data_IF_297607750639
#
_entry.id   IF_297607750639
#
_cell.length_a   1.000
_cell.length_b   1.000
_cell.length_c   1.000
_cell.angle_alpha   90.00
_cell.angle_beta   90.00
_cell.angle_gamma   90.00
#
_symmetry.space_group_name_H-M   'P 1'
#
loop_
_entity.id
_entity.type
_entity.pdbx_description
1 polymer ?
#
# COMPACT_ATOMS: atom_id res chain seq x y z
N UNK A 1 -14.93 5.90 13.94
CA UNK A 1 -13.99 5.58 13.48
C UNK A 1 -13.82 4.41 12.57
N UNK A 2 -14.45 3.86 11.88
CA UNK A 2 -14.19 2.54 11.46
C UNK A 2 -13.31 2.60 10.93
N UNK A 3 -12.43 0.90 11.13
CA UNK A 3 -10.78 0.58 10.04
C UNK A 3 -11.59 0.35 9.03
N UNK A 4 -12.41 0.59 8.21
CA UNK A 4 -12.72 0.57 6.90
C UNK A 4 -11.78 1.35 6.21
N UNK A 5 -11.14 1.05 5.82
CA UNK A 5 -10.10 1.07 4.66
C UNK A 5 -10.71 1.82 3.54
N UNK A 6 -10.01 3.27 2.94
CA UNK A 6 -11.66 3.46 1.96
C UNK A 6 -12.46 2.87 0.98
N UNK A 7 -13.66 2.94 0.58
CA UNK A 7 -14.62 2.78 -0.20
C UNK A 7 -13.92 2.42 -1.73
N UNK A 8 -13.77 1.21 -2.28
CA UNK A 8 -13.25 1.05 -3.52
C UNK A 8 -13.54 2.33 -3.93
N UNK A 9 -12.72 2.79 -5.01
CA UNK A 9 -12.49 3.78 -6.31
C UNK A 9 -12.77 2.88 -7.14
N UNK A 10 -14.33 2.76 -7.81
CA UNK A 10 -14.67 2.49 -9.23
C UNK A 10 -14.32 3.12 -10.60
N UNK A 11 -13.70 2.84 -11.80
CA UNK A 11 -13.85 3.65 -13.15
C UNK A 11 -15.06 3.00 -13.97
N UNK A 12 -16.66 3.88 -13.99
CA UNK A 12 -17.54 3.40 -14.68
C UNK A 12 -17.47 3.63 -15.58
N UNK A 13 -18.29 2.74 -17.13
CA UNK A 13 -18.02 3.04 -18.24
C UNK A 13 -18.49 4.48 -18.59
N UNK A 14 -19.40 5.03 -17.42
CA UNK A 14 -20.06 6.76 -17.76
C UNK A 14 -19.32 7.70 -17.20
N UNK A 15 -18.05 7.66 -16.77
CA UNK A 15 -17.37 8.15 -16.40
C UNK A 15 -16.92 10.12 -16.43
N UNK A 16 -17.54 10.65 -15.68
CA UNK A 16 -17.48 12.44 -15.33
C UNK A 16 -15.92 12.34 -15.72
N UNK A 17 -15.29 13.50 -16.30
CA UNK A 17 -14.04 13.94 -16.44
C UNK A 17 -13.25 14.14 -14.51
N UNK A 18 -14.09 14.84 -14.06
CA UNK A 18 -14.00 14.68 -12.59
C UNK A 18 -13.74 13.49 -11.24
N UNK A 19 -14.75 12.37 -12.30
CA UNK A 19 -14.29 10.97 -11.82
C UNK A 19 -13.16 10.18 -12.16
N UNK A 20 -12.70 10.66 -13.60
CA UNK A 20 -11.60 10.05 -13.98
C UNK A 20 -10.47 10.26 -13.55
N UNK A 21 -9.93 11.79 -12.55
CA UNK A 21 -9.39 12.88 -11.82
C UNK A 21 -9.24 11.92 -10.23
N UNK A 22 -10.42 11.75 -10.01
CA UNK A 22 -10.74 10.85 -8.68
C UNK A 22 -9.53 9.74 -8.80
N UNK A 23 -9.78 8.64 -10.10
CA UNK A 23 -9.15 7.71 -9.93
C UNK A 23 -7.79 7.73 -9.85
N UNK A 24 -7.39 9.00 -11.40
CA UNK A 24 -5.84 9.52 -10.71
C UNK A 24 -5.11 9.49 -9.26
N UNK A 25 -5.79 10.27 -8.51
CA UNK A 25 -5.80 10.51 -7.92
C UNK A 25 -4.87 9.36 -6.93
N UNK A 26 -6.60 8.64 -6.58
CA UNK A 26 -6.64 7.23 -5.77
C UNK A 26 -5.41 6.33 -6.37
N UNK A 27 -4.89 6.54 -7.26
CA UNK A 27 -4.01 5.51 -7.90
C UNK A 27 -2.73 5.57 -7.30
N UNK A 28 -2.35 6.87 -7.67
CA UNK A 28 -1.47 8.11 -7.40
C UNK A 28 -0.94 7.75 -5.51
N UNK A 29 -1.94 7.68 -4.95
CA UNK A 29 -2.12 7.65 -3.25
C UNK A 29 -1.60 6.38 -2.85
N UNK A 30 -2.43 4.95 -3.69
CA UNK A 30 -2.15 4.09 -3.05
C UNK A 30 -0.98 3.39 -3.75
N UNK A 31 -0.72 3.62 -5.26
CA UNK A 31 0.28 2.95 -5.77
C UNK A 31 1.57 3.54 -5.54
N UNK A 32 1.86 4.51 -5.18
CA UNK A 32 2.95 5.31 -5.25
C UNK A 32 3.37 5.34 -3.18
N UNK A 33 2.08 5.26 -2.34
CA UNK A 33 2.54 5.23 -1.11
C UNK A 33 2.04 6.61 -0.55
N UNK A 34 1.28 7.16 -0.71
CA UNK A 34 1.09 8.25 -0.59
C UNK A 34 1.96 9.47 -0.21
N UNK A 35 3.04 9.90 -1.38
CA UNK A 35 4.07 10.63 -1.44
C UNK A 35 3.43 12.48 -2.01
N UNK A 36 4.43 13.59 -1.66
CA UNK A 36 4.14 14.50 -2.37
C UNK A 36 4.90 14.56 -3.81
N UNK A 37 3.74 14.46 -4.77
CA UNK A 37 4.42 14.36 -6.52
C UNK A 37 4.02 16.06 -6.75
N UNK A 38 5.22 16.03 -7.42
CA UNK A 38 5.55 17.64 -7.80
C UNK A 38 4.59 17.57 -9.90
N UNK A 39 4.09 18.14 -10.11
CA UNK A 39 3.60 18.55 -11.39
C UNK A 39 4.61 17.73 -12.62
N UNK A 40 5.97 18.38 -12.10
CA UNK A 40 7.29 17.56 -13.13
C UNK A 40 6.91 16.18 -13.29
N UNK A 41 6.77 15.61 -12.27
CA UNK A 41 6.67 13.89 -11.30
C UNK A 41 5.97 13.29 -12.15
N UNK A 42 4.38 13.92 -12.82
CA UNK A 42 3.29 13.63 -13.13
C UNK A 42 3.30 12.68 -14.36
N UNK A 43 3.28 11.41 -14.54
CA UNK A 43 2.95 11.00 -15.96
C UNK A 43 1.92 11.40 -16.64
N UNK A 44 2.22 12.81 -17.22
CA UNK A 44 0.68 13.36 -18.20
C UNK A 44 0.72 12.44 -19.40
N UNK A 45 1.22 11.45 -20.17
CA UNK A 45 0.89 11.16 -21.20
C UNK A 45 0.02 9.37 -21.02
N UNK A 46 0.26 8.63 -19.32
CA UNK A 46 -0.52 8.08 -19.05
C UNK A 46 -1.83 8.44 -18.64
N UNK A 47 -1.35 9.67 -17.64
CA UNK A 47 -2.96 9.92 -17.66
C UNK A 47 -3.84 10.40 -18.74
N UNK A 48 -3.28 10.89 -19.55
CA UNK A 48 -4.41 11.36 -20.89
C UNK A 48 -5.10 9.62 -21.49
N UNK A 49 -4.13 9.28 -21.67
CA UNK A 49 -4.76 7.59 -22.29
C UNK A 49 -5.42 6.99 -21.39
N UNK A 50 -5.43 7.12 -20.38
CA UNK A 50 -6.56 7.05 -19.11
C UNK A 50 -7.69 7.58 -19.44
N UNK A 51 -7.72 9.25 -19.67
CA UNK A 51 -8.59 9.94 -19.99
C UNK A 51 -9.52 9.67 -21.04
N UNK A 52 -8.90 9.73 -22.26
CA UNK A 52 -9.30 9.03 -23.60
C UNK A 52 -9.99 7.51 -23.61
N UNK A 53 -10.19 6.57 -22.50
CA UNK A 53 -10.67 5.40 -22.36
C UNK A 53 -9.48 4.18 -22.90
N UNK A 54 -8.32 5.14 -23.57
CA UNK A 54 -7.34 3.84 -24.39
C UNK A 54 -6.93 2.88 -22.96
N UNK A 55 -6.52 2.89 -21.92
CA UNK A 55 -6.40 2.34 -20.85
C UNK A 55 -7.09 1.90 -19.81
N UNK A 56 -7.02 0.30 -19.55
CA UNK A 56 -8.12 0.12 -18.07
C UNK A 56 -7.39 0.52 -17.04
N UNK A 57 -7.99 0.82 -15.63
CA UNK A 57 -7.17 1.47 -14.42
C UNK A 57 -6.11 0.11 -14.30
N UNK A 58 -6.21 -1.27 -14.54
CA UNK A 58 -5.07 -1.78 -14.29
C UNK A 58 -3.84 -1.95 -15.26
N UNK A 59 -3.95 -1.41 -16.37
CA UNK A 59 -2.67 -0.80 -17.04
C UNK A 59 -2.58 0.46 -16.82
N UNK A 60 -3.37 1.41 -16.84
CA UNK A 60 -2.72 2.43 -15.78
C UNK A 60 -1.72 2.41 -14.50
N UNK A 61 -2.54 1.56 -13.68
CA UNK A 61 -1.50 1.01 -12.27
C UNK A 61 -0.02 0.05 -12.95
N UNK A 62 -0.22 -0.36 -13.91
CA UNK A 62 0.84 -1.10 -14.27
C UNK A 62 2.19 -0.38 -15.22
N UNK A 63 1.51 1.43 -16.08
CA UNK A 63 2.44 2.01 -16.23
C UNK A 63 3.02 2.60 -14.94
N UNK A 64 2.22 3.00 -13.70
CA UNK A 64 2.93 3.61 -12.69
C UNK A 64 3.71 2.95 -12.09
N UNK A 65 3.58 2.07 -11.95
CA UNK A 65 4.26 0.64 -11.15
C UNK A 65 5.69 0.62 -12.07
N UNK A 66 5.87 0.92 -13.29
CA UNK A 66 7.00 0.28 -14.39
C UNK A 66 7.66 1.80 -14.53
N UNK A 67 7.29 2.68 -13.90
CA UNK A 67 7.87 4.33 -13.84
C UNK A 67 9.05 4.05 -13.31
N UNK A 68 10.02 5.29 -13.83
CA UNK A 68 11.14 5.86 -13.09
C UNK A 68 10.79 5.83 -11.76
N UNK A 69 10.18 6.79 -11.31
CA UNK A 69 9.80 7.46 -10.20
C UNK A 69 9.30 6.34 -8.87
N UNK A 70 8.66 5.70 -9.55
CA UNK A 70 8.43 4.21 -8.33
C UNK A 70 9.67 3.42 -8.31
N UNK A 71 10.33 2.89 -9.12
CA UNK A 71 11.81 2.34 -9.09
C UNK A 71 12.94 2.95 -8.30
N UNK A 72 13.16 4.47 -8.39
CA UNK A 72 14.09 5.07 -7.71
C UNK A 72 13.13 5.52 -6.56
N UNK A 73 11.98 5.26 -6.15
CA UNK A 73 11.82 5.12 -4.65
C UNK A 73 11.58 4.32 -3.77
N UNK A 74 11.35 3.20 -4.40
CA UNK A 74 11.03 1.58 -3.83
C UNK A 74 12.34 0.51 -4.67
N UNK A 75 12.80 0.42 -5.62
CA UNK A 75 13.89 -0.50 -6.15
C UNK A 75 14.82 -0.22 -5.96
N UNK A 76 15.49 1.38 -6.17
CA UNK A 76 16.79 1.46 -5.60
C UNK A 76 17.22 1.99 -4.12
N UNK A 77 16.20 2.43 -3.56
CA UNK A 77 16.49 2.79 -2.45
C UNK A 77 15.97 2.12 -1.12
N UNK A 78 15.03 0.76 -1.17
CA UNK A 78 15.14 0.18 -0.27
C UNK A 78 15.51 -1.46 -0.38
N UNK A 79 15.35 -2.17 0.74
CA UNK A 79 16.37 -3.20 0.46
C UNK A 79 15.17 -4.25 -0.19
N UNK A 80 15.41 -5.84 -1.20
CA UNK A 80 14.73 -6.18 -1.70
C UNK A 80 13.54 -7.00 -0.79
N UNK A 81 13.48 -7.05 0.63
CA UNK A 81 12.76 -7.74 1.10
C UNK A 81 11.65 -6.67 1.21
N UNK A 82 11.76 -5.34 1.47
CA UNK A 82 11.16 -4.32 1.82
C UNK A 82 10.37 -3.93 0.31
N UNK A 83 11.04 -4.12 -0.62
CA UNK A 83 10.39 -3.76 -1.90
C UNK A 83 9.17 -4.70 -2.69
N UNK A 84 10.00 -6.12 -2.59
CA UNK A 84 8.80 -7.14 -2.01
C UNK A 84 6.89 -6.84 -1.32
N UNK A 85 7.72 -6.73 0.19
CA UNK A 85 6.24 -5.98 1.18
C UNK A 85 5.76 -5.16 0.28
N UNK A 86 6.08 -3.92 -0.38
CA UNK A 86 5.77 -2.97 -0.44
C UNK A 86 4.81 -3.21 -1.95
N UNK A 87 5.34 -3.95 -2.63
CA UNK A 87 4.89 -4.47 -4.04
C UNK A 87 3.15 -5.21 -3.61
N UNK A 88 3.71 -5.82 -2.55
CA UNK A 88 2.62 -6.76 -2.20
C UNK A 88 1.26 -5.78 -1.52
N UNK A 89 1.90 -4.64 -0.87
CA UNK A 89 0.84 -3.83 -0.21
C UNK A 89 0.48 -2.94 -1.54
N UNK A 90 0.90 -2.33 -1.88
CA UNK A 90 0.78 -1.23 -3.50
C UNK A 90 -0.13 -1.92 -4.07
N UNK A 91 0.20 -2.86 -4.88
CA UNK A 91 -0.51 -3.57 -5.90
C UNK A 91 -1.43 -4.89 -5.38
N UNK A 92 -1.34 -5.10 -4.22
CA UNK A 92 -2.21 -6.52 -4.02
C UNK A 92 -3.42 -5.86 -2.99
N UNK A 93 -2.70 -4.86 -1.82
CA UNK A 93 -3.18 -4.73 -0.74
C UNK A 93 -3.09 -5.75 0.37
N UNK A 94 -2.13 -6.20 0.58
CA UNK A 94 -1.78 -7.30 1.42
C UNK A 94 -0.60 -6.83 2.37
N UNK A 95 -0.54 -8.17 3.12
CA UNK A 95 0.97 -8.64 3.19
C UNK A 95 1.71 -9.39 2.91
N UNK A 96 2.57 -10.44 2.46
CA UNK A 96 3.10 -11.48 2.06
C UNK A 96 2.85 -12.62 3.01
N UNK A 97 2.30 -13.57 3.04
CA UNK A 97 1.82 -14.69 3.67
C UNK A 97 2.85 -15.23 4.28
N UNK A 98 3.55 -16.25 3.40
CA UNK A 98 4.39 -17.12 3.32
C UNK A 98 6.43 -16.62 2.88
N UNK A 99 7.06 -17.37 3.72
CA UNK A 99 8.48 -16.65 2.89
C UNK A 99 8.70 -17.23 1.54
N UNK A 100 7.65 -18.48 0.93
CA UNK A 100 7.91 -18.74 -0.55
C UNK A 100 7.18 -17.81 -1.15
N UNK A 101 6.34 -17.41 -0.97
CA UNK A 101 5.82 -16.00 -1.99
C UNK A 101 7.11 -15.14 -1.85
N UNK A 102 7.72 -14.56 -1.10
CA UNK A 102 8.56 -13.70 -0.98
C UNK A 102 9.58 -14.00 -1.49
N UNK A 103 9.84 -14.90 -1.35
CA UNK A 103 11.42 -16.03 -2.33
C UNK A 103 11.08 -16.29 -3.93
N UNK A 104 9.93 -16.47 -4.59
CA UNK A 104 9.52 -16.56 -5.85
C UNK A 104 9.38 -15.07 -6.28
N UNK A 105 9.19 -13.99 -5.83
CA UNK A 105 9.48 -13.10 -6.45
C UNK A 105 10.99 -12.47 -6.45
N UNK A 106 11.79 -12.58 -5.37
CA UNK A 106 12.89 -12.32 -5.24
C UNK A 106 13.72 -12.89 -6.25
N UNK A 107 13.39 -14.10 -6.96
CA UNK A 107 14.11 -15.07 -7.33
C UNK A 107 13.77 -14.46 -9.29
N UNK A 108 12.23 -14.24 -9.19
CA UNK A 108 11.64 -13.60 -10.42
C UNK A 108 12.68 -12.65 -10.98
N UNK A 109 13.07 -11.54 -9.48
CA UNK A 109 13.56 -10.15 -10.31
C UNK A 109 14.86 -10.50 -10.75
N UNK A 110 15.60 -11.23 -10.08
CA UNK A 110 16.89 -11.78 -10.47
C UNK A 110 16.65 -12.09 -11.80
N UNK A 111 16.32 -12.88 -12.03
CA UNK A 111 15.85 -13.81 -13.63
C UNK A 111 15.68 -12.99 -14.61
N UNK A 112 14.53 -12.53 -14.44
CA UNK A 112 13.57 -11.68 -15.52
C UNK A 112 13.29 -10.37 -15.50
N UNK A 113 13.72 -9.69 -14.34
CA UNK A 113 14.07 -8.10 -14.42
C UNK A 113 13.20 -7.95 -13.50
N UNK A 114 13.39 -6.27 -13.46
CA UNK A 114 11.85 -5.26 -13.05
C UNK A 114 10.74 -5.18 -13.64
N UNK A 115 10.66 -5.12 -14.62
CA UNK A 115 9.35 -5.17 -15.28
C UNK A 115 8.42 -6.41 -15.47
N UNK A 116 9.22 -7.49 -15.75
CA UNK A 116 8.90 -9.08 -15.50
C UNK A 116 8.03 -9.51 -13.90
N UNK A 117 8.88 -9.00 -13.22
CA UNK A 117 8.10 -8.76 -11.22
C UNK A 117 6.90 -7.98 -10.91
N UNK A 118 6.97 -6.84 -12.05
CA UNK A 118 5.72 -5.84 -11.97
C UNK A 118 4.59 -6.68 -12.50
N UNK A 119 4.58 -6.96 -13.78
CA UNK A 119 3.47 -7.86 -14.24
C UNK A 119 2.92 -9.35 -13.88
N UNK A 120 4.17 -10.05 -13.16
CA UNK A 120 3.79 -10.68 -12.08
C UNK A 120 2.47 -10.77 -11.33
N UNK A 121 2.36 -9.43 -10.60
CA UNK A 121 1.71 -9.31 -9.48
C UNK A 121 0.49 -9.10 -10.12
N UNK A 122 0.66 -8.08 -11.57
CA UNK A 122 -0.80 -7.78 -12.00
C UNK A 122 -1.77 -8.52 -12.89
N UNK A 123 -0.93 -9.76 -13.53
CA UNK A 123 -1.58 -10.65 -14.28
C UNK A 123 -1.61 -11.85 -13.79
N UNK A 124 -1.45 -11.67 -12.50
CA UNK A 124 -2.02 -12.70 -11.05
C UNK A 124 -3.90 -12.62 -11.04
N UNK A 125 -3.98 -14.35 -11.04
CA UNK A 125 -5.86 -14.32 -10.81
C UNK A 125 -6.03 -13.90 -9.45
N UNK A 126 -5.12 -13.66 -8.34
CA UNK A 126 -5.65 -12.56 -7.33
C UNK A 126 -5.86 -11.40 -7.34
N UNK A 127 -5.01 -10.70 -8.60
CA UNK A 127 -5.60 -9.11 -8.95
C UNK A 127 -6.64 -9.41 -9.60
N UNK A 128 -6.88 -9.85 -10.69
CA UNK A 128 -7.84 -10.49 -11.32
C UNK A 128 -9.37 -10.28 -10.59
N UNK A 129 -8.92 -11.07 -9.61
CA UNK A 129 -10.57 -11.35 -9.00
C UNK A 129 -10.82 -10.71 -7.58
N UNK A 130 -9.55 -9.95 -7.68
CA UNK A 130 -10.15 -8.80 -6.34
C UNK A 130 -10.47 -7.46 -6.81
N UNK A 131 -9.63 -6.96 -7.99
CA UNK A 131 -9.78 -5.79 -8.67
C UNK A 131 -10.20 -5.37 -9.78
N UNK A 132 -10.40 -6.93 -10.84
CA UNK A 132 -10.54 -6.33 -12.04
C UNK A 132 -9.67 -5.44 -12.85
N UNK A 133 -10.17 -5.02 -13.40
CA UNK A 133 -10.09 -3.95 -14.42
C UNK A 133 -9.86 -2.68 -14.42
N UNK A 134 -11.02 -2.23 -13.69
CA UNK A 134 -11.62 -1.20 -13.47
C UNK A 134 -11.70 -0.94 -12.06
N UNK A 135 -10.98 -1.35 -10.85
CA UNK A 135 -11.16 -0.97 -9.32
C UNK A 135 -10.16 -0.49 -9.26
N UNK A 136 -9.26 0.59 -8.94
CA UNK A 136 -7.98 0.98 -8.14
C UNK A 136 -8.03 0.04 -6.95
N UNK A 137 -6.66 -0.44 -6.85
CA UNK A 137 -5.88 -1.38 -5.66
C UNK A 137 -6.27 -0.27 -4.33
N UNK A 138 -6.89 -1.60 -3.49
CA UNK A 138 -7.04 -0.34 -1.81
C UNK A 138 -6.31 -2.11 -1.07
N UNK A 139 -6.36 -1.22 -0.23
CA UNK A 139 -5.78 -1.88 1.04
C UNK A 139 -7.01 -3.20 1.65
N UNK A 140 -6.40 -4.47 1.41
CA UNK A 140 -7.75 -5.64 1.67
C UNK A 140 -7.62 -6.47 2.79
N UNK A 141 -6.18 -6.50 3.02
CA UNK A 141 -5.73 -7.51 4.07
C UNK A 141 -6.08 -7.18 5.81
N UNK A 142 -6.68 -5.68 6.02
CA UNK A 142 -7.47 -5.56 7.06
C UNK A 142 -9.28 -6.26 7.29
N UNK A 143 -9.53 -6.85 6.05
CA UNK A 143 -11.06 -7.68 6.03
C UNK A 143 -10.71 -9.00 6.26
N UNK A 144 -11.69 -9.57 7.17
CA UNK A 144 -11.02 -11.46 7.47
C UNK A 144 -12.03 -11.98 6.13
N UNK A 145 -10.48 -12.72 5.42
CA UNK A 145 -11.05 -13.62 4.44
C UNK A 145 -11.06 -14.89 4.62
N UNK A 146 -11.97 -15.60 3.46
CA UNK A 146 -11.86 -17.06 3.68
C UNK A 146 -10.75 -17.91 3.49
N UNK A 147 -10.28 -18.90 3.99
CA UNK A 147 -9.09 -19.49 3.79
C UNK A 147 -7.20 -18.55 3.96
N UNK A 148 -7.69 -17.24 4.23
CA UNK A 148 -6.47 -16.41 4.71
C UNK A 148 -6.19 -16.59 6.29
N UNK A 149 -4.63 -16.79 6.38
CA UNK A 149 -4.07 -17.04 7.32
C UNK A 149 -4.44 -15.84 8.43
N UNK A 150 -4.78 -15.72 9.75
CA UNK A 150 -5.16 -14.68 10.62
C UNK A 150 -3.96 -14.29 10.81
N UNK A 151 -2.87 -14.47 10.44
CA UNK A 151 -1.18 -13.98 10.70
C UNK A 151 -1.17 -12.57 9.53
N UNK A 152 -1.72 -12.73 8.11
CA UNK A 152 -1.98 -11.80 7.62
C UNK A 152 -2.66 -10.45 7.46
N UNK A 153 -3.62 -10.71 8.53
CA UNK A 153 -4.27 -9.68 8.57
C UNK A 153 -3.19 -8.65 9.94
N UNK A 154 -3.24 -8.74 10.85
CA UNK A 154 -1.94 -8.77 11.58
C UNK A 154 -0.02 -7.58 10.90
N UNK A 155 0.00 -8.76 10.05
CA UNK A 155 1.04 -7.63 8.84
C UNK A 155 0.38 -6.80 8.24
N UNK A 156 -0.40 -7.35 7.25
CA UNK A 156 -1.25 -6.01 6.53
C UNK A 156 -0.93 -4.37 7.62
N UNK A 157 -1.53 -5.32 8.75
CA UNK A 157 -1.76 -3.76 9.82
C UNK A 157 -0.48 -3.18 10.42
N UNK A 158 0.25 -3.80 10.35
CA UNK A 158 1.86 -3.77 10.79
C UNK A 158 2.56 -2.37 9.71
N UNK A 159 1.86 -2.84 8.67
CA UNK A 159 2.57 -2.43 7.27
C UNK A 159 2.05 -0.97 6.99
N UNK A 160 0.74 -1.09 7.39
CA UNK A 160 -0.17 0.31 7.70
C UNK A 160 0.47 1.16 8.67
N UNK A 161 0.64 2.38 8.26
CA UNK A 161 1.16 3.52 8.88
C UNK A 161 -0.10 4.65 9.25
N UNK A 162 -1.33 4.59 8.87
CA UNK A 162 -2.34 5.31 8.73
C UNK A 162 -2.59 6.31 7.84
N UNK A 163 -3.56 7.07 7.78
CA UNK A 163 -3.82 8.19 6.35
C UNK A 163 -2.81 9.11 5.76
N UNK A 164 -2.10 9.81 7.05
CA UNK A 164 -0.81 10.27 6.72
C UNK A 164 0.20 9.78 6.64
N UNK A 165 0.19 8.34 6.45
CA UNK A 165 1.83 7.86 6.50
C UNK A 165 2.60 7.86 5.28
N UNK A 166 3.45 7.93 4.88
CA UNK A 166 4.22 7.46 3.64
C UNK A 166 4.98 6.52 4.27
N UNK A 167 4.80 5.61 2.83
CA UNK A 167 5.91 4.35 2.81
C UNK A 167 7.17 4.53 2.43
N UNK A 168 7.80 5.68 1.90
CA UNK A 168 8.92 5.88 1.65
C UNK A 168 9.73 6.33 2.99
N UNK A 169 9.22 6.51 4.07
CA UNK A 169 9.92 6.99 5.06
C UNK A 169 10.69 5.76 5.97
N UNK A 170 10.22 4.69 5.41
CA UNK A 170 10.94 3.52 6.00
C UNK A 170 11.83 2.04 4.70
N UNK A 171 12.85 2.38 4.92
CA UNK A 171 13.79 1.68 3.85
C UNK A 171 13.90 0.23 4.12
N UNK A 172 14.05 0.01 5.47
CA UNK A 172 14.28 -1.20 5.89
C UNK A 172 13.11 -2.38 5.93
N UNK A 173 13.12 -3.64 5.98
CA UNK A 173 11.80 -4.23 5.79
C UNK A 173 11.13 -4.57 7.16
N UNK A 174 10.40 -4.45 7.47
CA UNK A 174 9.00 -4.86 8.77
C UNK A 174 8.50 -5.81 8.96
N UNK A 175 8.68 -6.81 8.34
CA UNK A 175 8.23 -8.19 8.12
C UNK A 175 8.66 -9.60 7.70
N UNK A 176 10.01 -9.27 7.31
CA UNK A 176 11.08 -10.02 7.22
C UNK A 176 11.26 -11.27 8.43
N UNK A 177 11.63 -11.09 9.62
CA UNK A 177 11.51 -11.74 10.91
C UNK A 177 10.24 -12.36 10.94
N UNK A 178 9.12 -12.03 10.88
CA UNK A 178 7.85 -12.52 10.84
C UNK A 178 7.29 -13.31 10.02
N UNK A 179 7.70 -13.07 8.95
CA UNK A 179 7.20 -14.10 7.71
C UNK A 179 8.33 -15.51 8.26
N UNK A 180 9.71 -15.10 7.92
CA UNK A 180 10.57 -16.24 8.17
C UNK A 180 10.04 -17.10 9.45
N UNK A 181 9.83 -16.71 10.47
CA UNK A 181 9.84 -17.35 11.84
C UNK A 181 7.98 -17.46 11.53
N UNK A 182 7.73 -17.53 11.08
CA UNK A 182 5.82 -17.10 10.65
C UNK A 182 5.17 -17.08 11.97
N UNK A 183 5.35 -15.93 12.62
CA UNK A 183 5.17 -15.32 13.93
C UNK A 183 3.81 -14.40 13.43
N UNK A 184 3.40 -13.72 14.62
CA UNK A 184 2.24 -12.63 14.24
C UNK A 184 3.00 -11.55 15.06
N UNK A 185 2.14 -10.73 14.13
CA UNK A 185 3.03 -9.32 14.24
C UNK A 185 2.50 -8.55 15.34
N UNK A 186 2.83 -7.30 16.24
CA UNK A 186 2.34 -6.85 17.27
C UNK A 186 1.25 -5.40 16.54
N UNK A 187 -0.02 -5.55 16.51
CA UNK A 187 -0.22 -4.25 15.79
C UNK A 187 -0.17 -3.44 16.98
N UNK A 188 0.72 -1.91 16.25
CA UNK A 188 0.74 -0.48 16.38
C UNK A 188 0.01 0.45 15.38
N UNK A 189 -1.19 0.41 16.45
CA UNK A 189 -2.07 1.69 15.30
C UNK A 189 -1.04 2.74 15.46
N UNK A 190 -1.09 3.93 14.54
CA UNK A 190 -0.73 4.83 14.34
C UNK A 190 -1.44 5.85 15.21
N UNK A 191 -0.27 6.74 16.31
CA UNK A 191 -1.16 7.33 17.46
C UNK A 191 -2.01 8.17 17.53
N UNK A 192 -3.44 7.83 17.57
CA UNK A 192 -4.39 9.18 17.74
C UNK A 192 -4.20 9.54 18.64
N UNK A 193 -3.47 10.73 18.15
CA UNK A 193 -3.34 12.44 18.74
C UNK A 193 -2.93 12.21 20.72
N UNK A 194 -2.32 11.69 21.05
CA UNK A 194 -2.20 12.01 22.42
C UNK A 194 -0.45 12.55 22.39
N UNK A 195 -0.98 13.53 22.78
CA UNK A 195 0.55 14.59 23.78
C UNK A 195 1.96 13.57 23.70
N UNK A 196 2.46 13.77 22.79
CA UNK A 196 3.98 12.78 23.32
C UNK A 196 4.59 13.67 24.35
N UNK A 197 4.36 13.62 25.94
CA UNK A 197 4.87 14.60 27.24
C UNK A 197 6.00 13.70 26.88
N UNK A 198 7.19 14.27 27.26
CA UNK A 198 8.99 13.92 27.29
C UNK A 198 8.88 13.05 28.23
N UNK A 199 7.75 12.25 28.96
CA UNK A 199 8.02 11.39 29.83
C UNK A 199 7.20 9.87 29.88
N UNK A 200 7.37 9.00 30.38
CA UNK A 200 7.19 7.88 30.27
C UNK A 200 5.85 7.78 31.16
N UNK A 201 5.44 8.39 32.27
CA UNK A 201 4.60 8.49 32.56
C UNK A 201 3.42 9.34 32.82
N UNK A 202 3.55 10.08 31.99
CA UNK A 202 2.96 11.54 31.94
C UNK A 202 1.09 11.02 31.56
N UNK A 203 0.65 10.10 31.47
CA UNK A 203 -0.35 9.72 31.14
C UNK A 203 -1.35 9.17 32.23
N UNK A 204 -0.79 8.08 33.30
CA UNK A 204 -1.01 7.02 34.61
C UNK A 204 -1.35 8.16 35.58
N UNK A 205 -1.14 9.28 35.52
CA UNK A 205 -1.64 10.00 36.87
C UNK A 205 -2.63 11.61 36.86
N UNK A 206 -3.80 11.72 35.87
CA UNK A 206 -4.32 12.99 36.05
C UNK A 206 -5.30 12.93 37.47
N UNK A 207 -4.74 13.93 38.04
CA UNK A 207 -5.64 14.29 39.53
C UNK A 207 -7.00 15.25 38.78
N UNK A 208 -8.31 15.42 39.11
CA UNK A 208 -9.46 16.36 38.74
C UNK A 208 -8.57 17.62 39.85
N UNK A 209 -8.36 18.40 40.08
CA UNK A 209 -8.51 19.92 40.24
C UNK A 209 -9.69 20.41 40.97
N UNK A 210 -10.17 20.61 42.10
CA UNK A 210 -11.42 20.88 42.55
C UNK A 210 -10.62 22.43 43.10
N UNK A 211 -11.33 23.77 42.26
CA UNK A 211 -10.81 24.91 42.98
C UNK A 211 -11.71 25.20 43.65
N UNK A 212 -11.78 25.71 45.12
CA UNK A 212 -12.54 26.22 45.75
C UNK A 212 -12.38 27.61 45.61
N UNK A 213 -13.93 28.33 45.57
CA UNK A 213 -13.83 29.77 45.63
C UNK A 213 -14.41 30.00 46.80
#
# INVERSE_FOLDING_TARGET
>A
MSLVLDAPVELRCVASSEDVATVIRAVYKQVLGNPHIMESERFVSAESELCNGELTVREFVRAVAKSDFYRRRYFESCAPYRFVELNFKHLLGRAPTDQSEVSEHICRCIEEGYEAEIDSYLDSEEYNSSFGDNIVPYDRGAKSLTGQKQISYNRTLSLYQGFAGVDSAFTASRLVEEVATNTASKISLPIKGGRLAGYKDATEKTFKILVKG
#
